data_IF_372167382299
#
_entry.id   IF_372167382299
#
_cell.length_a   1.000
_cell.length_b   1.000
_cell.length_c   1.000
_cell.angle_alpha   90.00
_cell.angle_beta   90.00
_cell.angle_gamma   90.00
#
_symmetry.space_group_name_H-M   'P 1'
#
loop_
_entity.id
_entity.type
_entity.pdbx_description
1 polymer ?
#
# COMPACT_ATOMS: atom_id res chain seq x y z
N UNK A 1 -20.29 29.73 44.71
CA UNK A 1 -19.29 30.15 43.38
C UNK A 1 -18.45 28.96 43.45
N UNK A 2 -18.59 27.97 41.93
CA UNK A 2 -18.30 28.26 40.86
C UNK A 2 -16.93 28.19 40.23
N UNK A 3 -16.23 27.54 39.68
CA UNK A 3 -16.74 26.99 38.23
C UNK A 3 -16.66 25.16 37.69
N UNK A 4 -17.64 24.82 37.09
CA UNK A 4 -18.11 23.83 36.36
C UNK A 4 -16.66 24.15 35.16
N UNK A 5 -15.81 23.12 34.90
CA UNK A 5 -15.08 22.81 33.78
C UNK A 5 -15.84 22.02 33.01
N UNK A 6 -16.90 21.82 32.25
CA UNK A 6 -17.19 20.79 31.44
C UNK A 6 -16.48 20.27 30.14
N UNK A 7 -15.59 19.07 30.27
CA UNK A 7 -14.98 18.35 29.18
C UNK A 7 -15.94 19.18 27.79
N UNK A 8 -15.52 20.00 27.49
CA UNK A 8 -16.36 19.94 25.59
C UNK A 8 -15.97 18.81 25.05
N UNK A 9 -16.67 17.77 24.70
CA UNK A 9 -16.81 16.93 23.74
C UNK A 9 -16.43 17.43 22.32
N UNK A 10 -15.29 17.12 21.94
CA UNK A 10 -15.09 16.80 20.22
C UNK A 10 -15.56 16.07 19.69
N UNK A 11 -17.14 16.37 19.39
CA UNK A 11 -17.65 15.39 18.66
C UNK A 11 -16.27 15.03 17.11
N UNK A 12 -16.31 13.85 17.07
CA UNK A 12 -15.69 12.86 16.01
C UNK A 12 -16.73 12.62 14.70
N UNK A 13 -17.35 13.78 14.46
CA UNK A 13 -18.53 14.33 13.03
C UNK A 13 -17.97 12.74 12.03
N UNK A 14 -16.99 12.37 12.05
CA UNK A 14 -16.24 11.79 10.88
C UNK A 14 -17.29 10.36 10.43
N UNK A 15 -17.94 10.26 9.54
CA UNK A 15 -18.20 9.01 9.05
C UNK A 15 -17.37 7.87 9.38
N UNK A 16 -18.52 7.18 10.18
CA UNK A 16 -17.46 5.61 10.52
C UNK A 16 -17.22 4.28 9.82
N UNK A 17 -16.16 3.50 10.37
CA UNK A 17 -16.25 2.27 8.99
C UNK A 17 -17.51 1.83 8.11
N UNK A 18 -18.27 1.59 8.95
CA UNK A 18 -19.60 0.98 9.00
C UNK A 18 -21.01 1.79 7.82
N UNK A 19 -20.97 3.28 8.16
CA UNK A 19 -21.33 4.11 7.53
C UNK A 19 -20.60 3.97 5.88
N UNK A 20 -19.46 3.97 5.73
CA UNK A 20 -18.95 3.72 4.55
C UNK A 20 -19.07 2.54 3.75
N UNK A 21 -18.96 1.62 4.74
CA UNK A 21 -19.59 0.26 4.15
C UNK A 21 -20.65 0.15 3.48
N UNK A 22 -21.96 0.62 4.87
CA UNK A 22 -23.08 0.52 3.91
C UNK A 22 -23.50 1.51 2.61
N UNK A 23 -22.57 2.54 2.66
CA UNK A 23 -22.75 3.35 0.95
C UNK A 23 -22.24 2.30 0.22
N UNK A 24 -21.06 1.88 0.21
CA UNK A 24 -20.41 0.96 -0.56
C UNK A 24 -21.49 -0.18 -1.22
N UNK A 25 -21.76 -0.93 -0.31
CA UNK A 25 -22.88 -1.80 -0.72
C UNK A 25 -24.17 -1.26 -0.80
N UNK A 26 -24.93 -0.31 -0.63
CA UNK A 26 -25.89 0.31 -1.56
C UNK A 26 -25.58 0.51 -2.99
N UNK A 27 -23.87 1.33 -3.28
CA UNK A 27 -23.70 1.69 -4.99
C UNK A 27 -23.62 0.36 -5.18
N UNK A 28 -22.70 -0.72 -5.10
CA UNK A 28 -22.18 -2.34 -5.37
C UNK A 28 -23.95 -2.79 -6.18
N UNK A 29 -24.50 -2.79 -5.25
CA UNK A 29 -26.16 -3.11 -5.49
C UNK A 29 -26.66 -2.17 -6.21
N UNK A 30 -27.19 -1.04 -6.19
CA UNK A 30 -28.14 -0.12 -6.94
C UNK A 30 -27.44 0.43 -8.06
N UNK A 31 -26.19 0.27 -8.42
CA UNK A 31 -24.83 0.89 -9.17
C UNK A 31 -25.67 2.15 -9.84
N UNK A 32 -25.41 3.27 -8.59
CA UNK A 32 -26.09 4.28 -9.55
C UNK A 32 -25.18 4.94 -9.98
N UNK A 33 -23.88 5.06 -9.98
CA UNK A 33 -22.53 5.44 -11.00
C UNK A 33 -22.03 4.17 -12.59
N UNK A 34 -22.58 4.48 -13.34
CA UNK A 34 -22.09 4.11 -14.81
C UNK A 34 -21.00 3.37 -14.85
N UNK A 35 -19.24 4.16 -14.01
CA UNK A 35 -18.73 2.94 -13.97
C UNK A 35 -18.40 2.22 -12.86
N UNK A 36 -19.48 2.29 -11.92
CA UNK A 36 -19.66 0.59 -11.02
C UNK A 36 -20.19 -0.36 -11.89
N UNK A 37 -20.96 -0.07 -12.77
CA UNK A 37 -21.70 -1.13 -13.38
C UNK A 37 -20.53 -1.75 -14.42
N UNK A 38 -19.91 -1.04 -15.08
CA UNK A 38 -18.71 -1.80 -15.94
C UNK A 38 -17.72 -2.49 -15.03
N UNK A 39 -17.18 -2.09 -13.88
CA UNK A 39 -16.36 -2.36 -13.10
C UNK A 39 -16.91 -4.25 -12.47
N UNK A 40 -18.00 -3.96 -12.19
CA UNK A 40 -18.88 -5.00 -11.82
C UNK A 40 -19.30 -5.96 -12.59
N UNK A 41 -19.09 -5.87 -13.79
CA UNK A 41 -19.64 -6.38 -15.06
C UNK A 41 -18.42 -7.72 -15.53
N UNK A 42 -17.02 -7.02 -15.18
CA UNK A 42 -16.05 -7.48 -15.30
C UNK A 42 -14.97 -8.43 -13.98
N UNK A 43 -15.49 -8.00 -12.78
CA UNK A 43 -14.92 -7.99 -11.67
C UNK A 43 -15.97 -8.47 -10.60
N UNK A 44 -15.33 -8.90 -9.56
CA UNK A 44 -16.43 -9.48 -8.36
C UNK A 44 -15.29 -9.09 -6.98
N UNK A 45 -15.95 -8.26 -6.22
CA UNK A 45 -15.83 -8.27 -5.00
C UNK A 45 -15.76 -9.45 -3.76
N UNK A 46 -15.22 -9.58 -2.90
CA UNK A 46 -14.85 -10.30 -2.16
C UNK A 46 -16.11 -9.89 -1.22
N UNK A 47 -16.77 -10.72 -0.35
CA UNK A 47 -17.83 -11.10 0.30
C UNK A 47 -17.17 -12.18 1.93
N UNK A 48 -17.26 -11.98 2.79
CA UNK A 48 -17.01 -12.68 4.00
C UNK A 48 -18.03 -12.83 4.93
N UNK A 49 -18.77 -13.82 5.50
CA UNK A 49 -20.07 -14.16 6.34
C UNK A 49 -20.84 -12.67 5.40
N UNK A 50 -21.05 -12.95 4.39
CA UNK A 50 -22.19 -12.20 4.03
C UNK A 50 -22.06 -10.49 3.67
N UNK A 51 -20.82 -10.19 4.37
CA UNK A 51 -20.63 -8.72 4.76
C UNK A 51 -19.39 -8.37 3.35
N UNK A 52 -19.82 -7.56 2.62
CA UNK A 52 -18.37 -6.91 2.16
C UNK A 52 -16.88 -6.05 2.58
N UNK A 53 -15.79 -7.17 2.26
CA UNK A 53 -14.88 -7.00 2.86
C UNK A 53 -14.20 -6.02 2.11
N UNK A 54 -13.14 -5.12 3.29
CA UNK A 54 -12.53 -4.03 3.10
C UNK A 54 -11.39 -3.71 3.88
N UNK A 55 -10.36 -3.95 3.46
CA UNK A 55 -9.18 -4.16 3.23
C UNK A 55 -8.59 -3.11 3.79
N UNK A 56 -8.40 -1.59 3.59
CA UNK A 56 -8.73 -0.35 4.20
C UNK A 56 -9.56 0.91 3.87
N UNK A 57 -9.79 1.57 4.88
CA UNK A 57 -10.28 2.44 4.60
C UNK A 57 -9.49 4.12 5.22
N UNK A 58 -8.79 4.43 3.61
CA UNK A 58 -8.13 5.30 4.07
C UNK A 58 -8.90 6.64 4.19
N UNK A 59 -7.84 7.62 5.27
CA UNK A 59 -8.32 8.82 5.94
C UNK A 59 -7.30 10.21 5.76
N UNK A 60 -6.10 9.73 5.34
CA UNK A 60 -5.09 10.34 5.22
C UNK A 60 -5.17 11.86 4.42
N UNK A 61 -6.33 11.83 3.53
CA UNK A 61 -6.26 13.10 2.35
C UNK A 61 -7.13 14.28 3.53
N UNK A 62 -6.46 15.27 3.22
CA UNK A 62 -7.19 16.51 3.79
C UNK A 62 -8.31 16.80 2.80
N UNK A 63 -8.34 16.62 2.38
CA UNK A 63 -9.72 16.75 1.73
C UNK A 63 -11.29 16.64 1.92
N UNK A 64 -11.32 16.00 3.08
CA UNK A 64 -12.66 15.29 3.34
C UNK A 64 -12.67 14.18 2.55
N UNK A 65 -11.97 13.78 1.86
CA UNK A 65 -12.37 12.38 1.13
C UNK A 65 -11.64 11.17 1.43
N UNK A 66 -12.52 9.95 1.09
CA UNK A 66 -11.90 8.78 1.91
C UNK A 66 -11.77 8.12 0.98
N UNK A 67 -10.95 6.82 0.98
CA UNK A 67 -10.64 5.81 -0.10
C UNK A 67 -10.81 4.73 0.69
N UNK A 68 -12.01 3.73 0.71
CA UNK A 68 -12.34 2.41 0.75
C UNK A 68 -11.43 1.46 -0.15
N UNK A 69 -10.47 0.71 0.10
CA UNK A 69 -10.18 -0.63 -1.34
C UNK A 69 -10.71 -1.60 -0.52
N UNK A 70 -11.15 -1.83 -1.92
CA UNK A 70 -12.07 -3.51 -2.07
C UNK A 70 -11.11 -4.35 -2.48
N UNK A 71 -10.65 -5.81 -1.46
CA UNK A 71 -10.28 -6.63 -3.00
C UNK A 71 -11.46 -7.40 -3.66
N UNK A 72 -10.68 -7.29 -4.99
CA UNK A 72 -11.58 -7.64 -6.25
C UNK A 72 -11.17 -9.80 -6.21
N UNK A 73 -12.05 -10.41 -6.48
CA UNK A 73 -11.92 -11.95 -6.26
C UNK A 73 -10.83 -12.38 -7.31
N UNK A 74 -9.87 -13.23 -6.87
CA UNK A 74 -9.10 -13.59 -8.46
C UNK A 74 -8.14 -12.82 -8.96
N UNK A 75 -8.03 -11.35 -8.44
CA UNK A 75 -7.29 -10.32 -8.81
C UNK A 75 -6.36 -10.03 -7.71
N UNK A 76 -5.46 -9.40 -7.83
CA UNK A 76 -4.26 -8.63 -6.95
C UNK A 76 -4.75 -7.25 -6.79
N UNK A 77 -4.96 -6.43 -7.73
CA UNK A 77 -5.04 -4.19 -7.62
C UNK A 77 -6.81 -5.08 -6.40
N UNK A 78 -6.99 -3.74 -6.25
CA UNK A 78 -8.18 -3.12 -5.39
C UNK A 78 -9.46 -2.72 -6.32
N UNK A 79 -10.62 -2.67 -6.28
CA UNK A 79 -11.44 -1.54 -6.11
C UNK A 79 -11.23 -0.53 -4.91
N UNK A 80 -11.21 0.48 -5.90
CA UNK A 80 -11.27 1.85 -4.98
C UNK A 80 -12.23 2.92 -4.93
N UNK A 81 -13.16 3.04 -3.93
CA UNK A 81 -14.19 3.73 -3.92
C UNK A 81 -14.00 4.75 -3.04
N UNK A 82 -14.24 6.15 -3.50
CA UNK A 82 -13.83 7.66 -3.42
C UNK A 82 -15.26 8.49 -2.79
N UNK A 83 -15.25 8.51 -1.16
CA UNK A 83 -16.52 9.03 -0.91
C UNK A 83 -16.07 10.31 -0.33
N UNK A 84 -16.91 10.87 -0.74
CA UNK A 84 -16.90 12.43 0.13
C UNK A 84 -17.91 13.11 1.22
N UNK A 85 -16.54 12.64 2.39
CA UNK A 85 -17.37 12.77 3.91
C UNK A 85 -18.85 13.83 4.23
N UNK A 86 -18.29 14.94 3.60
CA UNK A 86 -19.10 15.88 3.76
C UNK A 86 -20.91 15.84 3.04
N UNK A 87 -20.92 14.68 1.86
CA UNK A 87 -22.05 14.93 0.88
C UNK A 87 -22.58 13.60 1.62
N UNK A 88 -22.23 12.76 2.01
CA UNK A 88 -21.83 11.13 2.60
C UNK A 88 -22.68 10.70 0.61
N UNK A 89 -21.45 10.65 0.23
CA UNK A 89 -22.23 10.30 -1.55
C UNK A 89 -20.50 9.52 -2.07
N UNK A 90 -20.94 8.56 -2.72
CA UNK A 90 -19.77 7.88 -3.55
C UNK A 90 -19.36 8.65 -4.61
N UNK A 91 -18.34 9.42 -4.54
CA UNK A 91 -18.25 10.10 -5.68
C UNK A 91 -17.29 9.58 -7.49
N UNK A 92 -17.09 8.32 -6.68
CA UNK A 92 -16.06 7.58 -8.17
C UNK A 92 -15.99 5.92 -7.71
N UNK A 93 -16.28 4.88 -8.42
CA UNK A 93 -15.40 3.82 -8.19
C UNK A 93 -14.36 3.38 -8.86
N UNK A 94 -13.46 3.23 -8.93
CA UNK A 94 -11.85 2.89 -9.50
C UNK A 94 -11.01 1.44 -9.81
N UNK A 95 -10.02 1.40 -10.16
CA UNK A 95 -8.93 0.18 -9.45
C UNK A 95 -7.96 1.04 -9.26
N UNK A 96 -7.18 0.43 -8.15
CA UNK A 96 -6.01 1.11 -7.52
C UNK A 96 -4.81 -0.25 -7.33
N UNK A 97 -3.89 0.03 -8.15
CA UNK A 97 -2.64 -1.14 -7.80
C UNK A 97 -2.69 -1.32 -6.66
N UNK A 98 -2.11 -2.75 -7.02
CA UNK A 98 -1.72 -3.42 -5.18
C UNK A 98 0.05 -2.69 -5.44
N UNK A 99 0.27 -1.88 -4.86
CA UNK A 99 1.88 -1.39 -4.41
C UNK A 99 2.52 -2.22 -3.25
N UNK A 100 3.50 -2.46 -2.97
CA UNK A 100 4.51 -3.23 -2.24
C UNK A 100 5.93 -2.06 -2.67
N UNK A 101 6.06 -1.26 -1.85
CA UNK A 101 7.34 0.17 -2.00
C UNK A 101 7.94 -1.08 -0.55
N UNK A 102 9.08 -1.35 -0.83
CA UNK A 102 9.85 -1.96 0.31
C UNK A 102 11.33 -1.23 -0.05
N UNK A 103 12.24 -1.02 1.23
CA UNK A 103 13.66 -0.89 1.53
C UNK A 103 14.08 -2.98 1.19
N UNK A 104 15.16 -3.07 0.24
CA UNK A 104 15.78 -4.72 0.43
C UNK A 104 17.20 -4.98 0.64
N UNK A 105 17.77 -4.97 1.02
CA UNK A 105 19.18 -5.08 1.07
C UNK A 105 19.43 -6.62 1.05
N UNK A 106 20.24 -6.63 0.25
CA UNK A 106 20.81 -8.51 -0.02
C UNK A 106 22.49 -8.61 -0.25
N UNK A 107 22.99 -9.34 -0.07
CA UNK A 107 24.48 -10.56 -0.03
C UNK A 107 24.47 -11.61 -0.31
N UNK A 108 25.09 -11.93 -1.67
CA UNK A 108 25.71 -13.17 -1.61
C UNK A 108 27.25 -13.29 -0.83
N UNK A 109 27.74 -12.75 0.45
CA UNK A 109 28.92 -12.91 0.66
C UNK A 109 28.37 -12.53 2.20
N UNK A 110 27.72 -11.51 2.48
CA UNK A 110 27.29 -11.42 3.92
C UNK A 110 26.48 -12.49 4.66
N UNK A 111 26.03 -12.88 6.08
CA UNK A 111 25.35 -13.65 6.46
C UNK A 111 24.31 -12.34 7.41
N UNK A 112 23.19 -12.78 8.02
CA UNK A 112 22.22 -11.87 7.85
C UNK A 112 22.48 -11.41 9.13
N UNK A 113 23.40 -11.88 10.12
CA UNK A 113 23.70 -11.14 11.77
C UNK A 113 24.87 -10.07 11.22
N UNK A 114 25.80 -9.91 10.01
CA UNK A 114 26.49 -8.98 9.29
C UNK A 114 25.57 -7.90 9.19
N UNK A 115 24.72 -8.10 8.05
CA UNK A 115 23.15 -6.88 7.32
C UNK A 115 22.90 -6.93 8.48
N UNK A 116 21.97 -7.16 9.60
CA UNK A 116 21.63 -6.84 10.99
C UNK A 116 22.29 -5.98 11.72
N UNK A 117 23.46 -6.06 11.71
CA UNK A 117 24.50 -5.21 12.65
C UNK A 117 24.72 -3.93 12.41
N UNK A 118 24.53 -3.48 10.59
CA UNK A 118 24.74 -2.35 9.48
C UNK A 118 23.73 -0.92 10.30
N UNK A 119 21.99 -1.79 11.01
CA UNK A 119 21.01 -0.78 11.72
C UNK A 119 20.45 -1.48 12.44
N UNK A 120 20.00 -0.19 13.39
CA UNK A 120 19.50 -0.83 14.51
C UNK A 120 18.16 -0.74 13.99
N UNK A 121 17.05 -0.66 12.52
CA UNK A 121 16.07 -0.69 12.49
C UNK A 121 15.78 -2.49 12.48
N UNK A 122 14.46 -2.48 12.96
CA UNK A 122 13.90 -4.00 12.71
C UNK A 122 13.33 -4.08 11.15
N UNK A 123 13.46 -5.87 10.60
CA UNK A 123 13.52 -5.91 9.47
C UNK A 123 11.79 -6.82 9.34
N UNK A 124 11.10 -6.44 8.45
CA UNK A 124 9.97 -7.20 8.46
C UNK A 124 9.98 -8.96 7.75
N UNK A 125 10.69 -8.43 7.06
CA UNK A 125 11.50 -9.94 6.05
C UNK A 125 12.61 -10.19 6.02
N UNK A 126 13.31 -11.10 6.71
CA UNK A 126 14.46 -11.45 6.55
C UNK A 126 15.14 -13.07 5.91
N UNK A 127 16.08 -13.59 5.47
CA UNK A 127 16.64 -15.21 5.87
C UNK A 127 18.09 -15.21 5.45
N UNK A 128 18.55 -16.29 5.39
CA UNK A 128 20.31 -16.21 5.61
C UNK A 128 20.35 -17.39 3.90
N UNK A 129 21.16 -16.49 3.24
CA UNK A 129 22.04 -17.82 2.37
C UNK A 129 21.95 -19.59 2.86
N UNK A 130 21.56 -20.03 1.88
CA UNK A 130 21.02 -21.86 2.64
C UNK A 130 19.93 -21.85 3.12
N UNK A 131 19.14 -20.78 3.30
CA UNK A 131 17.74 -21.22 4.21
C UNK A 131 16.82 -21.96 2.92
N UNK A 132 16.24 -22.65 3.65
CA UNK A 132 15.20 -23.40 3.07
C UNK A 132 13.93 -22.79 2.46
N UNK A 133 13.72 -22.28 1.51
CA UNK A 133 12.30 -21.41 0.65
C UNK A 133 11.33 -22.19 1.45
N UNK A 134 10.09 -21.41 1.73
CA UNK A 134 8.77 -21.42 2.24
C UNK A 134 8.01 -22.86 1.15
N UNK A 135 8.51 -23.11 0.30
CA UNK A 135 7.83 -23.92 -0.53
C UNK A 135 8.94 -25.25 -0.61
N UNK A 136 9.88 -25.40 0.54
CA UNK A 136 10.33 -26.75 0.78
C UNK A 136 11.67 -27.37 -0.39
N UNK A 137 11.41 -26.21 -1.87
CA UNK A 137 12.19 -27.34 -2.96
C UNK A 137 13.51 -26.52 -3.24
N UNK A 138 13.88 -25.48 -2.57
CA UNK A 138 15.30 -24.90 -3.12
C UNK A 138 15.68 -23.93 -1.98
N UNK A 139 16.78 -23.61 -1.39
CA UNK A 139 17.66 -22.65 -0.97
C UNK A 139 17.50 -21.14 -1.22
N UNK A 140 17.67 -20.33 -0.67
CA UNK A 140 18.13 -18.94 -0.46
C UNK A 140 19.36 -18.99 -1.37
N UNK A 141 20.22 -18.03 -2.22
CA UNK A 141 21.10 -18.00 -2.95
C UNK A 141 22.01 -17.01 -2.26
N UNK A 142 21.42 -16.40 -1.26
CA UNK A 142 21.58 -14.76 -0.97
C UNK A 142 21.16 -15.02 0.21
N UNK A 143 21.53 -13.60 1.49
CA UNK A 143 21.25 -13.23 2.27
C UNK A 143 20.27 -12.02 2.46
N UNK A 144 18.89 -12.11 2.93
CA UNK A 144 18.45 -11.32 2.30
C UNK A 144 17.99 -10.25 3.73
N UNK A 145 17.65 -8.48 3.60
CA UNK A 145 17.10 -7.89 5.25
C UNK A 145 16.12 -7.04 4.27
N UNK A 146 14.42 -7.03 4.67
CA UNK A 146 13.62 -6.22 3.88
C UNK A 146 12.90 -5.24 5.18
N UNK A 147 12.53 -4.09 4.70
CA UNK A 147 11.59 -3.28 5.42
C UNK A 147 10.34 -2.82 4.58
N UNK A 148 9.13 -3.18 5.67
CA UNK A 148 8.07 -2.64 4.93
C UNK A 148 6.87 -2.26 5.64
N UNK A 149 7.27 -0.66 5.87
CA UNK A 149 6.27 -0.38 6.92
C UNK A 149 5.01 0.10 7.05
N UNK A 150 4.60 0.06 5.54
CA UNK A 150 3.05 -0.05 5.47
C UNK A 150 2.55 -1.39 4.33
N UNK A 151 2.35 -2.34 4.54
CA UNK A 151 2.09 -3.82 4.44
C UNK A 151 0.22 -3.71 3.72
N UNK A 152 -0.56 -2.62 4.19
CA UNK A 152 -1.67 -2.54 3.82
C UNK A 152 -2.03 -1.61 2.63
N UNK A 153 -3.33 -1.83 1.83
CA UNK A 153 -3.57 -1.42 0.66
C UNK A 153 -3.10 0.35 0.73
N UNK A 154 -2.76 1.57 -0.32
CA UNK A 154 -2.31 2.27 -0.41
C UNK A 154 -1.67 2.75 -1.58
N UNK A 155 -2.35 4.50 -1.73
CA UNK A 155 -1.13 4.91 -2.71
C UNK A 155 0.42 4.64 -3.02
N UNK A 156 1.20 4.78 -3.98
CA UNK A 156 2.26 4.72 -3.93
C UNK A 156 3.28 5.37 -3.46
N UNK A 157 2.94 6.86 -3.46
CA UNK A 157 3.22 8.36 -3.43
C UNK A 157 3.21 8.07 -1.22
N UNK A 158 2.04 7.33 -1.14
CA UNK A 158 2.55 7.39 0.51
C UNK A 158 3.05 6.49 1.32
N UNK A 159 3.03 5.31 0.42
CA UNK A 159 3.76 4.23 0.99
C UNK A 159 5.83 4.70 0.51
N UNK A 160 5.81 5.00 -0.38
CA UNK A 160 7.10 6.18 -0.41
C UNK A 160 7.77 7.01 0.47
N UNK A 161 6.94 7.56 0.81
CA UNK A 161 6.34 8.75 2.37
C UNK A 161 6.87 7.77 3.31
N UNK A 162 6.15 7.09 3.87
CA UNK A 162 6.04 6.10 4.87
C UNK A 162 7.35 5.18 5.18
N UNK A 163 7.54 4.64 3.79
CA UNK A 163 8.90 4.07 3.72
C UNK A 163 10.24 5.02 4.49
N UNK A 164 10.21 6.20 3.51
CA UNK A 164 11.45 6.93 3.81
C UNK A 164 11.48 7.54 5.09
N UNK A 165 10.37 8.16 5.95
CA UNK A 165 10.34 8.64 6.91
C UNK A 165 10.72 7.28 8.05
N UNK A 166 10.53 5.72 7.85
CA UNK A 166 11.12 4.97 8.45
C UNK A 166 12.52 4.95 8.15
N UNK A 167 12.83 5.05 7.17
CA UNK A 167 14.41 4.60 6.74
C UNK A 167 15.27 5.55 7.69
N UNK A 168 15.14 7.03 7.53
CA UNK A 168 15.28 7.80 8.04
C UNK A 168 15.55 7.94 9.59
N UNK A 169 15.05 7.28 10.40
CA UNK A 169 15.22 6.81 11.78
C UNK A 169 16.90 6.23 12.11
N UNK A 170 17.30 5.94 10.84
CA UNK A 170 18.59 5.60 10.65
C UNK A 170 19.37 5.38 9.78
N UNK A 171 19.63 6.64 9.10
CA UNK A 171 20.19 7.03 8.30
C UNK A 171 21.96 6.60 8.12
N UNK A 172 22.17 6.72 8.55
CA UNK A 172 23.84 6.09 8.63
C UNK A 172 23.87 4.57 8.51
N UNK A 173 22.97 4.37 8.70
CA UNK A 173 22.82 2.55 8.87
C UNK A 173 21.97 1.75 7.30
N UNK A 174 21.01 2.42 7.17
CA UNK A 174 20.37 2.77 5.54
C UNK A 174 22.07 3.10 4.38
N UNK A 175 22.42 4.10 4.95
CA UNK A 175 23.56 3.99 4.04
C UNK A 175 24.52 3.16 3.69
N UNK A 176 25.24 2.24 5.25
CA UNK A 176 25.73 1.49 4.90
C UNK A 176 25.21 0.15 4.03
N UNK A 177 24.13 -0.56 4.28
CA UNK A 177 23.06 -1.04 3.80
C UNK A 177 23.29 -1.32 2.51
N UNK A 178 22.71 0.48 1.95
CA UNK A 178 22.76 0.76 0.40
C UNK A 178 24.44 0.30 -0.29
N UNK A 179 25.02 0.47 0.37
CA UNK A 179 26.63 0.58 0.28
C UNK A 179 27.65 -1.18 -0.14
N UNK A 180 27.36 -1.99 1.32
CA UNK A 180 27.81 -2.82 1.67
C UNK A 180 26.60 -4.49 1.22
N UNK A 181 25.30 -3.77 1.02
CA UNK A 181 24.56 -5.02 0.82
C UNK A 181 23.33 -4.89 -0.11
N UNK A 182 24.06 -4.25 -1.34
CA UNK A 182 22.83 -3.77 -2.18
C UNK A 182 21.81 -3.29 -1.78
N UNK A 183 21.64 -2.27 -1.19
CA UNK A 183 20.33 -1.59 -0.64
C UNK A 183 19.95 -1.19 -1.48
N UNK A 184 18.85 -0.86 -2.28
CA UNK A 184 17.73 -0.34 -2.97
C UNK A 184 16.32 0.05 -2.45
N UNK A 185 15.32 1.00 -2.81
CA UNK A 185 13.73 0.54 -2.91
C UNK A 185 13.55 -0.20 -4.12
N UNK A 186 12.38 -1.42 -3.74
CA UNK A 186 11.83 -2.04 -4.44
C UNK A 186 10.69 -1.92 -4.38
N UNK A 187 9.53 -1.27 -5.59
CA UNK A 187 8.12 -1.33 -6.02
C UNK A 187 7.94 -2.59 -6.87
N UNK A 188 6.43 -3.73 -6.01
CA UNK A 188 6.07 -4.10 -7.07
C UNK A 188 4.65 -4.15 -7.12
N UNK A 189 4.19 -4.03 -8.42
CA UNK A 189 3.01 -3.07 -8.50
C UNK A 189 2.02 -4.48 -9.41
N UNK A 190 0.91 -4.09 -9.29
CA UNK A 190 -0.42 -5.30 -10.18
C UNK A 190 -1.39 -4.66 -10.33
N UNK A 191 -1.25 -4.51 -11.81
CA UNK A 191 -2.24 -3.34 -11.89
C UNK A 191 -3.29 -4.06 -13.09
N UNK A 192 -4.93 -2.90 -12.96
CA UNK A 192 -5.56 -3.90 -13.73
C UNK A 192 -5.58 -2.95 -15.34
N UNK A 193 -5.58 -4.50 -16.07
CA UNK A 193 -5.26 -3.93 -17.67
C UNK A 193 -6.69 -2.88 -17.96
N UNK A 194 -7.58 -2.56 -17.32
CA UNK A 194 -8.47 -1.55 -17.71
C UNK A 194 -8.40 -1.99 -19.54
N UNK A 195 -8.20 -0.84 -20.38
CA UNK A 195 -8.32 -1.13 -21.82
C UNK A 195 -6.70 -0.67 -22.63
N UNK A 196 -5.49 -1.02 -21.66
CA UNK A 196 -4.71 -1.01 -21.43
C UNK A 196 -3.49 0.08 -21.42
N UNK A 197 -4.33 1.04 -20.84
CA UNK A 197 -4.01 2.35 -20.28
C UNK A 197 -3.31 2.13 -18.40
N UNK A 198 -1.72 1.92 -18.76
CA UNK A 198 -1.27 1.78 -16.99
C UNK A 198 -1.07 3.34 -17.06
N UNK A 199 -1.51 3.81 -15.18
CA UNK A 199 -1.00 4.82 -14.69
C UNK A 199 0.12 5.18 -14.36
N UNK A 200 0.34 6.24 -13.69
CA UNK A 200 2.06 6.70 -13.68
C UNK A 200 1.91 7.26 -12.39
N UNK A 201 2.95 6.83 -11.66
CA UNK A 201 3.44 7.43 -10.11
C UNK A 201 4.35 8.52 -10.43
N UNK A 202 4.46 8.97 -9.49
CA UNK A 202 4.95 10.39 -9.39
C UNK A 202 5.94 10.47 -8.36
N UNK A 203 7.04 10.98 -8.73
CA UNK A 203 7.74 10.89 -7.07
C UNK A 203 8.69 12.32 -6.91
N UNK A 204 8.17 13.02 -5.92
CA UNK A 204 8.29 14.29 -5.88
C UNK A 204 9.72 14.96 -5.63
N UNK A 205 10.38 15.85 -5.61
CA UNK A 205 11.37 16.37 -5.71
C UNK A 205 12.12 16.29 -3.66
N UNK A 206 11.12 16.18 -2.91
CA UNK A 206 11.45 16.02 -1.77
C UNK A 206 11.83 14.47 -1.52
N UNK A 207 11.32 13.52 -2.17
CA UNK A 207 11.19 12.43 -2.21
C UNK A 207 12.74 11.41 -2.96
N UNK A 208 12.83 12.25 -3.99
CA UNK A 208 14.09 12.08 -4.67
C UNK A 208 15.23 12.66 -3.62
N UNK A 209 15.27 13.91 -3.29
CA UNK A 209 16.28 13.82 -2.73
C UNK A 209 16.60 13.00 -1.27
N UNK A 210 15.60 12.87 -0.69
CA UNK A 210 15.56 11.71 0.20
C UNK A 210 16.06 10.76 -0.21
N UNK A 211 15.87 9.94 -0.90
CA UNK A 211 16.68 8.74 -1.43
C UNK A 211 17.91 8.86 -1.34
N UNK A 212 18.21 10.11 -2.81
CA UNK A 212 19.68 10.32 -2.53
C UNK A 212 20.59 10.37 -1.33
N UNK A 213 20.14 11.18 -0.30
CA UNK A 213 20.63 10.99 1.16
C UNK A 213 21.04 9.70 1.11
N UNK A 214 20.13 8.98 1.48
CA UNK A 214 19.94 8.03 1.58
C UNK A 214 20.91 6.64 0.41
N UNK A 215 21.32 6.99 -0.30
CA UNK A 215 22.34 6.26 -1.27
C UNK A 215 21.34 5.13 -2.02
N UNK A 216 20.34 5.36 -2.22
CA UNK A 216 18.75 4.81 -2.69
C UNK A 216 18.93 4.83 -4.17
N UNK A 217 19.25 3.85 -4.82
CA UNK A 217 18.15 3.62 -5.95
C UNK A 217 17.03 3.03 -5.91
N UNK A 218 16.00 3.16 -7.17
CA UNK A 218 14.69 2.30 -6.55
C UNK A 218 14.41 1.52 -8.01
N UNK A 219 13.66 0.44 -7.74
CA UNK A 219 13.57 -0.84 -9.07
C UNK A 219 12.20 -0.96 -8.87
N UNK A 220 11.54 -1.07 -9.87
CA UNK A 220 9.92 -1.07 -10.19
C UNK A 220 9.91 -2.07 -11.01
N UNK A 221 9.16 -3.74 -11.00
CA UNK A 221 8.44 -4.55 -11.20
C UNK A 221 6.55 -4.58 -11.56
N UNK A 222 6.93 -4.26 -12.58
CA UNK A 222 5.27 -3.74 -13.31
C UNK A 222 4.64 -5.13 -13.91
N UNK A 223 3.16 -5.58 -12.96
CA UNK A 223 2.63 -6.96 -13.53
C UNK A 223 0.95 -6.01 -14.17
N UNK A 224 0.50 -6.89 -15.01
CA UNK A 224 -0.60 -5.79 -15.67
C UNK A 224 -1.40 -7.27 -15.66
N UNK A 225 -2.61 -7.04 -14.94
CA UNK A 225 -4.00 -8.22 -14.78
C UNK A 225 -5.16 -8.40 -14.69
N UNK A 226 -6.29 -9.02 -14.20
CA UNK A 226 -7.60 -8.70 -14.71
C UNK A 226 -8.32 -8.62 -16.16
N UNK A 227 -9.37 -8.47 -16.51
CA UNK A 227 -10.05 -8.84 -17.80
C UNK A 227 -10.22 -7.33 -18.48
N UNK A 228 -10.53 -6.66 -19.73
CA UNK A 228 -10.55 -5.42 -19.94
C UNK A 228 -11.95 -5.26 -19.86
N UNK A 229 -12.40 -3.96 -20.22
CA UNK A 229 -13.70 -3.28 -20.21
C UNK A 229 -14.29 -4.36 -21.62
N UNK A 230 -15.55 -3.68 -21.33
CA UNK A 230 -16.40 -4.69 -22.69
C UNK A 230 -16.87 -3.70 -23.54
N UNK A 231 -17.17 -3.73 -24.97
CA UNK A 231 -17.23 -2.48 -25.79
C UNK A 231 -18.49 -2.44 -25.97
#
# INVERSE_FOLDING_TARGET
MGLYCVNIYVSSNSMTDQQAIELIEKEFKEKTLGVTEQYLEIHSPIYADNILKVDRIDRDSKDEMIIAYLPVLDERFYFAVYIDTKKNEITGVGTEAYHRVYFRATSETLTLDDIKAMTHLTPTEFWNKGDLRPNGKSNHSFSSFKILPNPEPDEFEDKLKKLLNFLEQDKEGIKKLAEKAEGYIQVAMDIHNANGMIGGHNIDTDDIRRMNDLKLSINFDLYVGGKSFKE
#
